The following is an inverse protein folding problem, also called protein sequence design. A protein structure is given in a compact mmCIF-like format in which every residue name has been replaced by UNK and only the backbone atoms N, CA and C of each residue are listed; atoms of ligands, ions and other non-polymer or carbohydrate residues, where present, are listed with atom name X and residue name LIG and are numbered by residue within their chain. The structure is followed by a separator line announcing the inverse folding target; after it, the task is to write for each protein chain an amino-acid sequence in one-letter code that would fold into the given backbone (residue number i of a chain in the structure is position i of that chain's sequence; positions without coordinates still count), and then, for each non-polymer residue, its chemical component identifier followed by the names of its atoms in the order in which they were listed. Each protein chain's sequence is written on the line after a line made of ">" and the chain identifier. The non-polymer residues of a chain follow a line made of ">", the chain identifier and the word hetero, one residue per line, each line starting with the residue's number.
data_IF_737829788351
#
_entry.id   IF_737829788351
#
_cell.length_a   1.000
_cell.length_b   1.000
_cell.length_c   1.000
_cell.angle_alpha   90.00
_cell.angle_beta   90.00
_cell.angle_gamma   90.00
#
_symmetry.space_group_name_H-M   'P 1'
#
loop_
_entity.id
_entity.type
_entity.pdbx_description
1 polymer ?
#
# COMPACT_ATOMS: atom_id res chain seq x y z
N UNK A 1 -10.03 43.31 2.46
CA UNK A 1 -9.12 42.89 1.86
C UNK A 1 -8.05 42.28 3.43
N UNK A 2 -8.27 41.25 3.69
CA UNK A 2 -7.84 40.32 4.76
C UNK A 2 -6.64 40.53 3.89
N UNK A 3 -4.92 40.50 4.39
CA UNK A 3 -3.89 40.07 4.32
C UNK A 3 -3.40 38.69 4.50
N UNK A 4 -3.35 37.74 3.15
CA UNK A 4 -3.10 35.95 3.58
C UNK A 4 -2.14 36.36 4.18
N UNK A 5 -1.65 35.94 5.41
CA UNK A 5 -0.57 36.03 6.42
C UNK A 5 0.35 34.77 5.97
N UNK A 6 1.53 34.94 5.17
CA UNK A 6 2.53 34.73 5.16
C UNK A 6 2.62 33.59 6.05
N UNK A 7 2.52 32.15 5.88
CA UNK A 7 2.13 30.74 6.52
C UNK A 7 3.90 30.66 6.49
N UNK A 8 4.73 31.15 7.05
CA UNK A 8 6.23 31.09 6.97
C UNK A 8 6.29 29.62 7.85
N UNK A 9 6.55 28.37 7.25
CA UNK A 9 6.80 27.25 7.53
C UNK A 9 8.31 27.37 8.10
N UNK A 10 7.99 26.68 9.32
CA UNK A 10 9.54 26.16 9.96
C UNK A 10 10.49 24.87 9.24
N UNK A 11 11.23 25.32 9.21
CA UNK A 11 12.62 24.42 8.85
C UNK A 11 11.85 23.17 8.95
N UNK A 12 11.42 23.05 10.01
CA UNK A 12 11.27 21.41 11.19
C UNK A 12 9.73 21.46 10.07
N UNK A 13 8.73 21.93 10.24
CA UNK A 13 7.48 21.88 9.04
C UNK A 13 7.73 21.33 8.01
N UNK A 14 8.63 21.91 7.20
CA UNK A 14 8.84 21.79 6.28
C UNK A 14 9.72 20.32 5.59
N UNK A 15 10.34 20.08 6.44
CA UNK A 15 11.17 18.57 6.50
C UNK A 15 10.08 17.52 6.93
N UNK A 16 8.81 18.25 7.76
CA UNK A 16 7.93 16.77 8.18
C UNK A 16 7.49 16.70 6.82
N UNK A 17 6.35 17.85 6.50
CA UNK A 17 5.59 18.06 5.12
C UNK A 17 5.89 17.12 3.77
N UNK A 18 7.45 17.26 3.80
CA UNK A 18 8.26 16.52 2.65
C UNK A 18 8.42 14.96 2.58
N UNK A 19 8.40 14.87 4.43
CA UNK A 19 8.52 13.45 4.10
C UNK A 19 7.43 12.82 4.81
N UNK A 20 6.21 13.65 4.72
CA UNK A 20 4.57 12.64 5.13
C UNK A 20 3.99 12.69 3.65
N UNK A 21 4.85 13.44 2.56
CA UNK A 21 4.27 13.90 1.05
C UNK A 21 4.86 13.07 0.33
N UNK A 22 5.80 12.33 0.63
CA UNK A 22 6.80 11.29 0.05
C UNK A 22 6.47 9.90 0.17
N UNK A 23 5.88 9.43 1.32
CA UNK A 23 5.89 8.48 2.30
C UNK A 23 4.23 7.84 1.32
N UNK A 24 3.33 9.30 1.40
CA UNK A 24 2.19 8.99 0.56
C UNK A 24 2.08 8.52 -0.43
N UNK A 25 3.09 9.66 -1.31
CA UNK A 25 3.12 9.38 -2.52
C UNK A 25 3.56 8.40 -3.22
N UNK A 26 4.48 7.52 -2.26
CA UNK A 26 5.11 5.47 -2.14
C UNK A 26 3.95 5.04 -2.05
N UNK A 27 2.98 5.38 -0.98
CA UNK A 27 2.01 4.48 -0.77
C UNK A 27 0.94 4.50 -2.29
N UNK A 28 0.70 5.73 -2.13
CA UNK A 28 -0.47 5.69 -3.73
C UNK A 28 0.02 4.74 -4.71
N UNK A 29 1.30 4.84 -5.06
CA UNK A 29 1.86 4.20 -5.91
C UNK A 29 2.37 2.45 -5.86
N UNK A 30 2.25 1.95 -4.57
CA UNK A 30 2.64 0.74 -4.14
C UNK A 30 0.53 0.16 -4.15
N UNK A 31 0.08 1.20 -3.81
CA UNK A 31 -1.74 0.65 -3.29
C UNK A 31 -1.93 0.42 -4.94
N UNK A 32 -1.74 1.39 -5.98
CA UNK A 32 -1.95 1.03 -7.39
C UNK A 32 -1.83 0.19 -8.19
N UNK A 33 -0.53 -0.11 -8.10
CA UNK A 33 -0.05 -1.47 -8.51
C UNK A 33 -0.42 -3.25 -8.57
N UNK A 34 -0.59 -2.76 -7.13
CA UNK A 34 -1.28 -3.83 -6.05
C UNK A 34 -3.16 -4.07 -6.78
N UNK A 35 -3.02 -2.87 -6.94
CA UNK A 35 -4.99 -2.99 -6.99
C UNK A 35 -5.29 -3.41 -8.69
N UNK A 36 -4.01 -2.93 -9.59
CA UNK A 36 -3.86 -3.28 -10.96
C UNK A 36 -3.92 -5.21 -11.02
N UNK A 37 -3.53 -5.43 -9.99
CA UNK A 37 -2.76 -7.22 -9.87
C UNK A 37 -4.22 -7.22 -9.59
N UNK A 38 -5.01 -6.90 -8.37
CA UNK A 38 -6.46 -7.75 -7.93
C UNK A 38 -7.78 -7.37 -9.58
N UNK A 39 -7.34 -6.45 -10.15
CA UNK A 39 -8.60 -6.33 -11.27
C UNK A 39 -7.93 -7.57 -12.35
N UNK A 40 -6.46 -7.52 -12.33
CA UNK A 40 -6.20 -8.87 -13.66
C UNK A 40 -7.00 -9.69 -12.75
N UNK A 41 -6.99 -10.26 -11.61
CA UNK A 41 -7.20 -11.52 -10.80
C UNK A 41 -8.71 -11.78 -10.92
N UNK A 42 -9.39 -10.53 -10.74
CA UNK A 42 -11.05 -10.38 -10.99
C UNK A 42 -11.60 -10.41 -12.79
N UNK A 43 -10.93 -10.08 -12.79
CA UNK A 43 -11.08 -10.61 -14.81
C UNK A 43 -10.64 -11.81 -15.27
N UNK A 44 -9.77 -12.45 -15.12
CA UNK A 44 -9.36 -14.14 -14.89
C UNK A 44 -10.92 -14.85 -13.84
N UNK A 45 -11.24 -14.24 -13.11
CA UNK A 45 -12.20 -14.88 -12.34
C UNK A 45 -13.29 -15.23 -13.19
N UNK A 46 -14.07 -13.82 -13.45
CA UNK A 46 -15.15 -13.51 -14.52
C UNK A 46 -15.08 -14.30 -15.53
N UNK A 47 -13.94 -14.33 -16.18
CA UNK A 47 -13.87 -15.10 -17.67
C UNK A 47 -13.90 -16.92 -17.56
N UNK A 48 -13.35 -17.55 -15.96
CA UNK A 48 -13.67 -18.45 -15.70
C UNK A 48 -14.32 -18.61 -15.41
N UNK A 49 -15.69 -17.86 -14.41
CA UNK A 49 -17.31 -17.83 -13.95
C UNK A 49 -17.97 -18.42 -15.23
N UNK A 50 -17.72 -17.94 -16.49
CA UNK A 50 -18.32 -17.76 -17.59
C UNK A 50 -18.29 -19.40 -18.50
N UNK A 51 -17.23 -20.17 -17.69
CA UNK A 51 -17.19 -21.46 -18.42
C UNK A 51 -18.15 -22.79 -17.76
N UNK A 52 -18.83 -23.31 -18.46
CA UNK A 52 -19.75 -24.05 -18.10
C UNK A 52 -19.36 -25.40 -17.31
N UNK A 53 -18.35 -25.58 -17.09
CA UNK A 53 -17.37 -26.88 -16.62
C UNK A 53 -16.38 -26.05 -15.56
N UNK A 54 -16.46 -25.00 -15.16
CA UNK A 54 -15.11 -24.17 -13.90
C UNK A 54 -14.42 -24.46 -13.19
N UNK A 55 -13.14 -24.73 -13.37
CA UNK A 55 -12.39 -25.33 -12.51
C UNK A 55 -12.53 -24.45 -11.58
N UNK A 56 -11.67 -24.59 -10.47
CA UNK A 56 -12.22 -23.65 -9.41
C UNK A 56 -11.46 -22.73 -9.44
N UNK A 57 -11.80 -21.57 -9.42
CA UNK A 57 -10.72 -20.00 -9.69
C UNK A 57 -9.50 -20.27 -9.18
N UNK A 58 -9.61 -20.67 -7.87
CA UNK A 58 -7.59 -20.71 -7.48
C UNK A 58 -7.12 -21.75 -7.73
N UNK A 59 -7.18 -22.21 -8.66
CA UNK A 59 -6.30 -23.34 -9.15
C UNK A 59 -5.70 -22.58 -10.63
N UNK A 60 -6.68 -21.96 -11.14
CA UNK A 60 -6.34 -21.09 -12.38
C UNK A 60 -6.35 -19.80 -12.26
N UNK A 61 -6.45 -19.28 -11.18
CA UNK A 61 -6.54 -17.76 -11.05
C UNK A 61 -5.22 -17.80 -9.81
N UNK A 62 -5.20 -16.72 -9.22
CA UNK A 62 -4.44 -16.23 -8.04
C UNK A 62 -4.96 -17.54 -6.79
N UNK A 63 -3.83 -18.08 -6.53
CA UNK A 63 -4.03 -18.69 -5.00
C UNK A 63 -5.05 -17.61 -4.34
N UNK A 64 -5.92 -18.17 -2.97
CA UNK A 64 -6.45 -17.06 -2.21
C UNK A 64 -5.62 -16.45 -1.10
N UNK A 65 -4.58 -17.20 -1.11
CA UNK A 65 -3.39 -16.57 -0.20
C UNK A 65 -2.84 -15.22 -1.04
N UNK A 66 -2.58 -15.10 -1.83
CA UNK A 66 -2.20 -14.00 -2.85
C UNK A 66 -3.55 -12.89 -2.91
N UNK A 67 -4.88 -13.64 -3.23
CA UNK A 67 -5.94 -12.70 -3.27
C UNK A 67 -6.10 -11.77 -2.08
N UNK A 68 -5.77 -12.33 -0.67
CA UNK A 68 -6.51 -11.69 0.22
C UNK A 68 -5.27 -11.03 0.53
N UNK A 69 -3.48 -11.54 0.52
CA UNK A 69 -2.33 -10.76 0.46
C UNK A 69 -2.54 -9.77 -0.28
N UNK A 70 -2.78 -9.63 -1.42
CA UNK A 70 -2.86 -8.43 -2.10
C UNK A 70 -3.69 -7.46 -1.90
N UNK A 71 -4.94 -7.52 -0.93
CA UNK A 71 -5.94 -6.68 -0.69
C UNK A 71 -5.38 -5.97 0.62
N UNK A 72 -4.98 -7.48 1.68
CA UNK A 72 -3.85 -6.54 2.63
C UNK A 72 -3.30 -5.59 3.07
N UNK A 73 -2.38 -5.99 1.31
CA UNK A 73 -1.10 -4.74 1.10
C UNK A 73 -1.82 -2.97 0.72
N UNK A 74 -2.83 -3.43 -0.31
CA UNK A 74 -3.32 -1.93 -0.80
C UNK A 74 -4.27 -1.52 -0.21
N UNK A 75 -5.09 -1.78 1.51
CA UNK A 75 -6.13 -1.36 2.16
C UNK A 75 -5.58 -1.68 3.24
N UNK A 76 -4.59 -2.32 3.52
CA UNK A 76 -3.76 -2.31 4.98
C UNK A 76 -4.78 -2.93 6.00
N UNK A 77 -4.26 -2.31 7.08
CA UNK A 77 -4.95 -2.40 8.23
C UNK A 77 -6.38 -2.18 8.54
N UNK A 78 -7.12 -1.36 7.61
CA UNK A 78 -8.49 -1.19 7.21
C UNK A 78 -9.20 -2.47 6.97
N UNK A 79 -8.67 -3.32 6.06
CA UNK A 79 -8.93 -4.48 5.35
C UNK A 79 -9.08 -5.49 6.89
N UNK A 80 -8.28 -5.32 7.23
CA UNK A 80 -7.55 -6.43 8.89
C UNK A 80 -8.57 -6.56 9.46
N UNK A 81 -9.87 -5.45 9.85
CA UNK A 81 -10.73 -4.94 10.51
C UNK A 81 -11.94 -4.77 9.67
N UNK A 82 -12.12 -4.51 8.93
CA UNK A 82 -13.41 -4.70 7.96
C UNK A 82 -12.95 -4.83 6.05
N UNK A 83 -12.83 -6.10 6.32
CA UNK A 83 -12.74 -6.66 4.81
C UNK A 83 -14.10 -6.00 3.68
N UNK A 84 -14.86 -5.68 3.94
CA UNK A 84 -15.99 -5.44 3.66
C UNK A 84 -15.82 -3.48 3.02
N UNK A 85 -14.95 -2.75 3.86
CA UNK A 85 -14.53 -1.37 3.91
C UNK A 85 -14.45 -1.00 2.51
N UNK A 86 -14.89 0.27 1.96
CA UNK A 86 -14.67 0.54 0.21
C UNK A 86 -13.01 0.71 0.04
N UNK A 87 -12.50 0.21 -1.07
CA UNK A 87 -11.22 0.81 -0.86
C UNK A 87 -10.20 2.16 -0.71
N UNK A 88 -11.23 2.82 -0.97
CA UNK A 88 -10.77 4.23 -0.82
C UNK A 88 -10.84 4.72 0.39
N UNK A 89 -11.99 4.07 1.29
CA UNK A 89 -11.71 3.62 2.97
C UNK A 89 -10.56 4.10 3.47
N UNK A 90 -9.96 2.48 2.70
CA UNK A 90 -8.56 2.13 3.23
C UNK A 90 -7.26 2.54 2.79
N UNK A 91 -7.61 3.57 1.50
CA UNK A 91 -6.51 4.31 1.22
C UNK A 91 -6.42 5.48 1.93
N UNK A 92 -7.19 5.76 2.11
CA UNK A 92 -7.25 7.77 2.68
C UNK A 92 -6.91 7.36 4.28
N UNK A 93 -6.99 6.57 4.86
CA UNK A 93 -6.52 5.70 6.67
C UNK A 93 -5.32 5.40 6.33
N UNK A 94 -4.53 4.33 5.69
CA UNK A 94 -3.57 4.36 4.96
C UNK A 94 -2.53 5.63 5.04
N UNK A 95 -2.66 6.19 3.63
CA UNK A 95 -1.83 7.37 3.24
C UNK A 95 -1.76 8.54 4.53
N UNK A 96 -3.23 8.77 5.84
CA UNK A 96 -2.70 9.25 7.01
C UNK A 96 -2.11 8.75 8.01
N UNK A 97 -1.82 7.03 7.83
CA UNK A 97 -1.02 6.64 8.86
C UNK A 97 0.72 6.75 7.83
N UNK A 98 0.91 7.10 6.65
CA UNK A 98 2.20 6.44 5.89
C UNK A 98 2.74 8.49 6.09
N UNK A 99 1.70 9.30 6.11
CA UNK A 99 2.15 10.55 5.87
C UNK A 99 2.85 10.67 7.67
N UNK A 100 2.43 10.17 8.46
CA UNK A 100 2.57 10.32 9.97
C UNK A 100 3.85 9.71 10.08
N UNK A 101 4.25 8.71 9.77
CA UNK A 101 5.36 7.60 9.72
C UNK A 101 6.58 8.49 8.59
N UNK A 102 6.07 8.90 7.56
CA UNK A 102 7.00 9.84 6.76
C UNK A 102 7.72 11.24 7.22
N UNK A 103 6.56 11.32 7.92
CA UNK A 103 6.58 13.07 8.60
C UNK A 103 7.78 12.55 10.00
N UNK A 104 7.42 11.87 10.23
CA UNK A 104 8.12 11.56 11.83
C UNK A 104 9.67 11.36 11.64
N UNK A 105 9.93 10.15 10.69
CA UNK A 105 10.67 9.56 10.10
C UNK A 105 12.00 10.72 9.54
N UNK A 106 11.32 11.63 8.56
CA UNK A 106 12.20 13.06 8.02
C UNK A 106 12.47 13.63 8.98
N UNK A 107 11.82 13.95 10.48
CA UNK A 107 12.22 14.78 11.32
C UNK A 107 13.41 14.20 12.20
N UNK A 108 13.28 12.90 12.39
CA UNK A 108 14.06 11.83 13.47
C UNK A 108 15.63 11.91 12.51
N UNK A 109 15.35 11.90 11.22
CA UNK A 109 16.58 11.18 10.51
C UNK A 109 17.17 12.73 9.90
N UNK A 110 16.70 13.77 9.52
CA UNK A 110 16.68 14.36 8.67
C UNK A 110 16.69 13.95 7.19
N UNK A 111 18.08 14.92 6.60
CA UNK A 111 18.08 14.03 4.99
C UNK A 111 18.52 13.26 4.94
N UNK A 112 18.68 12.45 5.62
CA UNK A 112 18.61 10.88 5.69
C UNK A 112 17.48 9.67 6.02
N UNK A 113 16.57 10.27 6.28
CA UNK A 113 15.12 10.02 7.14
C UNK A 113 14.25 9.58 5.82
N UNK A 114 14.32 10.35 4.73
CA UNK A 114 13.12 9.68 3.72
C UNK A 114 14.49 8.44 2.77
N UNK A 115 15.64 8.32 2.47
CA UNK A 115 16.37 7.18 2.65
C UNK A 115 16.22 6.07 3.05
N UNK A 116 16.06 6.31 4.58
CA UNK A 116 15.87 5.24 5.74
C UNK A 116 14.38 4.34 5.42
N UNK A 117 13.92 5.43 5.31
CA UNK A 117 11.96 5.32 5.40
C UNK A 117 11.59 4.36 4.07
N UNK A 118 12.22 4.72 2.47
CA UNK A 118 12.55 3.99 1.32
C UNK A 118 13.05 2.53 1.21
N UNK A 119 14.45 2.66 1.97
CA UNK A 119 14.86 1.44 2.16
C UNK A 119 14.26 0.42 3.06
N UNK A 120 13.75 0.60 3.97
CA UNK A 120 12.81 -0.11 5.31
C UNK A 120 11.42 -0.36 4.29
N UNK A 121 11.15 0.51 4.17
CA UNK A 121 9.60 -0.04 3.05
C UNK A 121 10.10 -0.84 2.08
N UNK A 122 11.02 -0.95 1.22
CA UNK A 122 11.82 -1.51 0.17
C UNK A 122 11.92 -3.00 0.86
N UNK A 123 12.77 -3.24 1.64
CA UNK A 123 13.09 -4.40 2.53
C UNK A 123 12.18 -4.98 3.43
N UNK A 124 11.06 -4.37 3.34
CA UNK A 124 9.89 -4.54 3.71
C UNK A 124 8.97 -5.59 2.90
N UNK A 125 8.83 -4.74 2.01
CA UNK A 125 8.73 -5.43 0.74
C UNK A 125 8.99 -6.57 0.07
N UNK A 126 10.67 -6.37 -0.02
CA UNK A 126 11.51 -7.77 0.16
C UNK A 126 11.20 -8.83 0.57
N UNK A 127 11.35 -8.68 1.95
CA UNK A 127 10.50 -9.58 2.83
C UNK A 127 9.71 -10.37 2.88
N UNK A 128 8.53 -9.64 2.31
CA UNK A 128 7.60 -10.10 2.33
C UNK A 128 7.03 -10.82 1.45
N UNK A 129 7.60 -10.09 -0.22
CA UNK A 129 7.60 -11.20 -1.25
C UNK A 129 8.41 -12.57 -0.87
N UNK A 130 9.78 -12.79 -0.55
CA UNK A 130 10.42 -13.65 -0.18
C UNK A 130 9.80 -14.76 0.69
N UNK A 131 9.23 -14.29 1.60
CA UNK A 131 8.36 -14.93 2.47
C UNK A 131 6.79 -15.53 1.67
N UNK A 132 6.53 -15.00 0.55
CA UNK A 132 5.79 -15.22 -0.36
C UNK A 132 6.08 -16.46 -1.22
N UNK A 133 7.17 -16.19 -2.06
CA UNK A 133 7.89 -17.17 -2.67
C UNK A 133 7.97 -18.22 -2.05
N UNK A 134 8.72 -18.26 -0.85
CA UNK A 134 9.31 -19.66 0.21
C UNK A 134 8.13 -20.71 0.43
N UNK A 135 6.72 -19.98 0.90
CA UNK A 135 5.24 -20.77 0.76
C UNK A 135 5.01 -21.41 -0.19
N UNK A 136 5.44 -21.14 -1.75
CA UNK A 136 5.00 -22.06 -2.77
C UNK A 136 5.71 -23.23 -3.05
N UNK A 137 6.78 -23.27 -2.37
CA UNK A 137 7.46 -24.46 -2.08
C UNK A 137 7.66 -25.53 -0.69
N UNK A 138 7.02 -24.76 0.08
CA UNK A 138 6.74 -25.56 1.56
C UNK A 138 5.28 -26.12 1.26
N UNK A 139 4.28 -25.86 0.11
CA UNK A 139 2.81 -26.30 0.34
C UNK A 139 2.86 -27.82 -0.69
#
# INVERSE_FOLDING_TARGET
>A
MQTISQLKLDQTQKTFLIGALLAVAFFFIAAGIVEIAIGMDQECRDSVAAVRLSPDPFTVCLPEWKHYGLRAVSRGVVWAFNPEASPIFGWLVMSLIYAVLGGISAQVFGRRGIIAFLGMALALIALFAGLGYMKTFIA
#
